data_IF_363333506379
#
_entry.id   IF_363333506379
#
_cell.length_a   1.000
_cell.length_b   1.000
_cell.length_c   1.000
_cell.angle_alpha   90.00
_cell.angle_beta   90.00
_cell.angle_gamma   90.00
#
_symmetry.space_group_name_H-M   'P 1'
#
loop_
_entity.id
_entity.type
_entity.pdbx_description
1 polymer ?
#
# COMPACT_ATOMS: atom_id res chain seq x y z
N UNK A 1 40.51 24.05 25.92
CA UNK A 1 39.29 24.08 25.13
C UNK A 1 38.70 22.92 24.82
N UNK A 2 37.72 22.54 25.26
CA UNK A 2 36.69 21.20 25.63
C UNK A 2 36.83 20.84 24.21
N UNK A 3 36.68 19.48 24.15
CA UNK A 3 36.58 18.19 22.77
C UNK A 3 34.99 18.86 22.77
N UNK A 4 34.47 19.11 21.57
CA UNK A 4 32.96 18.76 20.99
C UNK A 4 32.56 17.80 21.32
N UNK A 5 31.16 17.40 21.39
CA UNK A 5 30.89 15.99 21.32
C UNK A 5 30.45 15.50 19.87
N UNK A 6 31.25 14.24 19.58
CA UNK A 6 30.87 13.85 18.08
C UNK A 6 29.17 13.57 17.86
N UNK A 7 28.96 13.47 16.74
CA UNK A 7 27.36 13.69 16.11
C UNK A 7 27.04 11.93 16.38
N UNK A 8 26.07 11.87 17.27
CA UNK A 8 25.19 10.73 17.21
C UNK A 8 25.11 10.05 15.87
N UNK A 9 25.74 8.64 15.23
CA UNK A 9 25.61 8.33 14.09
C UNK A 9 24.69 7.45 14.75
N UNK A 10 23.18 7.38 13.74
CA UNK A 10 22.41 6.20 14.23
C UNK A 10 22.73 4.98 13.93
N UNK A 11 22.69 4.11 14.47
CA UNK A 11 23.11 2.49 14.66
C UNK A 11 23.11 1.96 13.04
N UNK A 12 23.85 2.01 12.15
CA UNK A 12 23.48 0.85 11.08
C UNK A 12 22.80 -0.10 11.73
N UNK A 13 21.49 -0.39 11.67
CA UNK A 13 21.05 -1.65 11.80
C UNK A 13 21.08 -2.16 11.06
N UNK A 14 21.72 -3.62 11.11
CA UNK A 14 21.44 -4.70 9.76
C UNK A 14 20.22 -4.85 9.07
N UNK A 15 20.15 -4.61 7.44
CA UNK A 15 19.06 -4.85 6.80
C UNK A 15 18.30 -5.99 7.55
N UNK A 16 17.53 -5.48 8.16
CA UNK A 16 16.50 -6.90 8.26
C UNK A 16 16.06 -7.32 6.91
N UNK A 17 16.11 -8.74 6.60
CA UNK A 17 16.33 -9.03 5.04
C UNK A 17 14.66 -8.80 4.40
N UNK A 18 13.92 -9.12 5.55
CA UNK A 18 12.09 -8.65 5.37
C UNK A 18 11.62 -7.43 4.96
N UNK A 19 12.45 -6.19 5.56
CA UNK A 19 12.62 -4.55 5.21
C UNK A 19 12.34 -4.48 3.83
N UNK A 20 13.34 -4.86 3.06
CA UNK A 20 13.55 -4.05 1.44
C UNK A 20 12.04 -5.31 0.45
N UNK A 21 11.55 -6.27 1.43
CA UNK A 21 10.55 -6.38 0.49
C UNK A 21 9.05 -5.57 0.86
N UNK A 22 9.29 -5.00 1.96
CA UNK A 22 7.99 -4.48 2.48
C UNK A 22 8.50 -3.22 1.93
N UNK A 23 9.49 -2.80 1.55
CA UNK A 23 9.72 -1.48 0.73
C UNK A 23 9.18 -1.53 -0.82
N UNK A 24 9.61 -2.86 -1.23
CA UNK A 24 9.15 -2.79 -3.10
C UNK A 24 8.18 -3.25 -2.52
N UNK A 25 6.85 -4.00 -2.18
CA UNK A 25 5.55 -4.04 -1.95
C UNK A 25 5.49 -2.66 -2.18
N UNK A 26 5.82 -1.47 -1.37
CA UNK A 26 4.82 0.00 -1.32
C UNK A 26 4.99 0.53 -2.52
N UNK A 27 6.52 0.62 -2.85
CA UNK A 27 7.06 1.38 -4.30
C UNK A 27 6.56 0.92 -5.29
N UNK A 28 6.01 -0.43 -5.32
CA UNK A 28 5.23 -1.46 -6.74
C UNK A 28 3.50 -0.97 -6.55
N UNK A 29 3.23 -1.13 -5.22
CA UNK A 29 1.77 -0.07 -5.17
C UNK A 29 1.62 1.01 -5.61
N UNK A 30 2.83 1.81 -5.53
CA UNK A 30 2.72 3.61 -6.28
C UNK A 30 2.77 3.59 -7.64
N UNK A 31 3.80 2.83 -8.33
CA UNK A 31 4.08 2.12 -9.59
C UNK A 31 2.48 2.29 -10.19
N UNK A 32 2.22 0.83 -9.93
CA UNK A 32 1.09 0.68 -10.39
C UNK A 32 -0.22 1.93 -10.42
N UNK A 33 -0.78 2.38 -9.19
CA UNK A 33 -1.34 3.23 -9.52
C UNK A 33 -1.37 4.51 -10.10
N UNK A 34 0.47 4.99 -10.41
CA UNK A 34 0.85 6.07 -11.57
C UNK A 34 0.04 5.61 -12.89
N UNK A 35 0.70 3.71 -12.76
CA UNK A 35 0.65 2.91 -14.20
C UNK A 35 -1.16 3.93 -14.73
N UNK A 36 -2.08 3.12 -13.79
CA UNK A 36 -3.45 3.17 -13.73
C UNK A 36 -4.07 4.82 -14.09
N UNK A 37 -3.07 5.61 -13.38
CA UNK A 37 -3.54 7.58 -13.88
C UNK A 37 -3.37 7.35 -15.24
N UNK A 38 -2.03 6.98 -15.98
CA UNK A 38 -1.46 7.83 -16.79
C UNK A 38 -2.55 7.00 -18.13
N UNK A 39 -2.66 5.55 -18.01
CA UNK A 39 -3.31 4.83 -18.39
C UNK A 39 -5.18 5.06 -18.67
N UNK A 40 -5.32 6.12 -17.76
CA UNK A 40 -7.10 6.35 -17.85
C UNK A 40 -7.90 5.55 -16.92
N UNK A 41 -7.30 4.60 -16.54
CA UNK A 41 -8.44 3.94 -15.48
C UNK A 41 -8.33 4.74 -14.37
N UNK A 42 -7.77 5.14 -14.07
CA UNK A 42 -8.40 6.25 -12.78
C UNK A 42 -7.69 8.08 -12.70
N UNK A 43 -8.08 9.08 -12.35
CA UNK A 43 -7.57 10.49 -12.39
C UNK A 43 -7.70 10.64 -11.19
N UNK A 44 -6.04 10.74 -10.29
CA UNK A 44 -5.84 11.76 -9.40
C UNK A 44 -5.48 13.06 -9.48
N UNK A 45 -5.99 13.65 -8.36
CA UNK A 45 -5.75 15.03 -8.06
C UNK A 45 -4.34 15.49 -8.09
N UNK A 46 -3.81 16.88 -9.37
CA UNK A 46 -2.64 17.42 -9.23
C UNK A 46 -2.22 17.76 -7.98
N UNK A 47 -0.94 18.48 -7.84
CA UNK A 47 0.11 17.88 -8.74
C UNK A 47 1.13 16.99 -8.25
N UNK A 48 1.32 16.10 -9.38
CA UNK A 48 2.17 15.22 -9.06
C UNK A 48 3.86 15.63 -9.08
N UNK A 49 4.01 16.70 -8.17
CA UNK A 49 5.32 17.31 -7.89
C UNK A 49 6.17 16.54 -6.57
N UNK A 50 7.30 15.97 -6.91
CA UNK A 50 7.98 14.88 -6.39
C UNK A 50 8.52 15.18 -4.77
N UNK A 51 7.57 16.47 -4.16
CA UNK A 51 7.47 16.72 -2.91
C UNK A 51 6.48 16.45 -1.96
N UNK A 52 5.36 16.88 -1.96
CA UNK A 52 4.24 16.70 -1.85
C UNK A 52 3.97 15.38 -1.88
N UNK A 53 3.81 14.26 -0.84
CA UNK A 53 3.85 12.89 -1.19
C UNK A 53 2.45 12.79 0.09
N UNK A 54 1.17 14.07 -0.22
CA UNK A 54 -0.12 13.89 0.14
C UNK A 54 -0.78 13.03 -0.63
N UNK A 55 -1.39 12.21 0.11
CA UNK A 55 -2.57 11.39 -0.91
C UNK A 55 -2.72 11.42 -1.91
N UNK A 56 -2.80 9.97 -2.66
CA UNK A 56 -3.80 10.54 -4.33
C UNK A 56 -4.85 10.17 -4.25
N UNK A 57 -5.89 11.48 -4.01
CA UNK A 57 -6.79 11.23 -4.40
C UNK A 57 -7.52 11.12 -5.32
N UNK A 58 -8.44 10.10 -5.48
CA UNK A 58 -8.91 9.89 -6.78
C UNK A 58 -10.30 10.58 -7.31
N UNK A 59 -9.97 11.56 -8.21
CA UNK A 59 -10.92 12.40 -9.11
C UNK A 59 -12.15 11.68 -9.52
N UNK A 60 -11.72 10.48 -10.51
CA UNK A 60 -12.69 10.00 -10.97
C UNK A 60 -11.85 8.20 -10.78
N UNK A 61 -12.87 7.48 -11.39
CA UNK A 61 -14.54 7.57 -10.83
C UNK A 61 -14.50 7.54 -9.26
N UNK A 62 -15.40 8.67 -8.39
CA UNK A 62 -15.78 9.38 -7.77
C UNK A 62 -17.20 8.91 -7.18
N UNK A 63 -17.82 8.01 -6.29
CA UNK A 63 -16.57 7.05 -5.12
C UNK A 63 -15.66 5.67 -6.52
N UNK A 64 -14.91 5.03 -6.10
CA UNK A 64 -14.80 4.14 -6.26
C UNK A 64 -15.89 2.57 -6.81
N UNK A 65 -15.95 2.00 -7.78
CA UNK A 65 -16.51 1.62 -8.32
C UNK A 65 -16.50 0.09 -7.32
N UNK A 66 -16.87 0.07 -5.90
CA UNK A 66 -16.31 -1.10 -5.02
C UNK A 66 -17.67 -2.05 -5.18
N UNK A 67 -18.75 -1.68 -5.29
CA UNK A 67 -20.07 -2.55 -5.58
C UNK A 67 -19.94 -2.96 -6.76
N UNK A 68 -20.99 -3.90 -6.83
CA UNK A 68 -21.90 -4.27 -8.38
C UNK A 68 -23.11 -3.75 -8.10
N UNK A 69 -24.30 -3.84 -9.32
CA UNK A 69 -25.47 -3.66 -9.46
C UNK A 69 -26.51 -4.46 -8.01
N UNK A 70 -25.84 -5.67 -7.59
CA UNK A 70 -26.65 -5.93 -6.08
C UNK A 70 -26.41 -5.52 -4.78
N UNK A 71 -25.78 -4.37 -4.76
CA UNK A 71 -24.76 -3.69 -3.82
C UNK A 71 -23.75 -4.45 -3.11
N UNK A 72 -23.14 -5.48 -3.49
CA UNK A 72 -21.94 -6.51 -3.33
C UNK A 72 -20.52 -6.31 -3.43
N UNK A 73 -19.49 -6.62 -2.92
CA UNK A 73 -18.67 -6.44 -3.48
C UNK A 73 -17.81 -6.90 -4.15
N UNK A 74 -17.02 -6.19 -5.65
CA UNK A 74 -16.70 -6.85 -6.57
C UNK A 74 -15.61 -7.96 -6.22
N UNK A 75 -14.99 -7.28 -5.40
CA UNK A 75 -13.81 -7.84 -5.04
C UNK A 75 -13.39 -9.21 -4.42
N UNK A 76 -14.38 -10.26 -5.10
CA UNK A 76 -14.42 -11.76 -4.84
C UNK A 76 -13.30 -12.63 -4.93
N UNK A 77 -12.31 -12.29 -5.55
CA UNK A 77 -11.33 -13.47 -5.74
C UNK A 77 -10.77 -13.55 -4.51
N UNK A 78 -9.94 -14.84 -4.36
CA UNK A 78 -9.26 -15.40 -3.55
C UNK A 78 -7.94 -14.36 -2.31
N UNK A 79 -7.48 -13.80 -3.61
CA UNK A 79 -6.19 -13.41 -3.59
C UNK A 79 -6.75 -11.47 -3.21
N UNK A 80 -7.73 -11.37 -3.53
CA UNK A 80 -8.59 -9.92 -3.34
C UNK A 80 -8.81 -10.07 -1.74
N UNK A 81 -9.51 -11.24 -1.33
CA UNK A 81 -10.70 -11.11 0.06
C UNK A 81 -9.10 -11.47 0.76
N UNK A 82 -8.02 -12.13 0.97
CA UNK A 82 -6.85 -12.61 1.66
C UNK A 82 -6.18 -10.60 1.83
N UNK A 83 -5.80 -10.38 0.85
CA UNK A 83 -5.27 -8.94 1.19
C UNK A 83 -6.35 -8.15 1.88
N UNK A 84 -7.52 -7.66 1.45
CA UNK A 84 -8.27 -6.98 2.19
C UNK A 84 -8.13 -7.54 3.57
N UNK A 85 -8.17 -8.67 4.14
CA UNK A 85 -8.07 -9.70 5.53
C UNK A 85 -6.94 -8.90 6.17
N UNK A 86 -5.70 -8.89 5.47
CA UNK A 86 -4.25 -8.62 6.20
C UNK A 86 -4.49 -7.03 6.21
N UNK A 87 -5.07 -6.01 5.41
CA UNK A 87 -5.38 -4.36 5.28
C UNK A 87 -5.90 -4.39 6.67
N UNK A 88 -7.23 -5.01 6.75
CA UNK A 88 -8.22 -4.85 8.41
C UNK A 88 -7.64 -5.21 9.47
N UNK A 89 -6.50 -6.21 9.73
CA UNK A 89 -5.73 -6.70 10.29
C UNK A 89 -4.93 -5.57 11.11
N UNK A 90 -3.98 -5.29 9.84
CA UNK A 90 -3.17 -3.84 10.31
C UNK A 90 -3.76 -2.68 10.80
N UNK A 91 -4.92 -2.30 10.26
CA UNK A 91 -5.66 -1.28 10.55
C UNK A 91 -6.01 -1.20 12.09
N UNK A 92 -7.30 -2.16 12.53
CA UNK A 92 -7.20 -3.02 13.69
C UNK A 92 -5.81 -2.65 14.92
N UNK A 93 -4.64 -3.32 14.81
CA UNK A 93 -4.00 -2.91 15.43
C UNK A 93 -2.93 -1.86 15.41
N UNK A 94 -2.98 -0.45 14.58
CA UNK A 94 -3.23 0.66 14.52
C UNK A 94 -3.83 1.59 15.54
N UNK A 95 -5.78 1.11 14.95
CA UNK A 95 -6.22 1.89 15.99
C UNK A 95 -6.44 1.25 17.76
N UNK A 96 -6.56 -0.13 17.46
CA UNK A 96 -6.99 -0.86 18.72
C UNK A 96 -5.58 -1.62 19.00
N UNK A 97 -4.42 -1.35 19.45
CA UNK A 97 -3.23 -1.77 19.91
C UNK A 97 -3.48 -2.90 21.23
N UNK A 98 -2.74 -3.75 20.97
CA UNK A 98 -2.95 -4.94 22.14
C UNK A 98 -2.58 -4.37 23.62
N UNK A 99 -3.78 -4.31 24.50
CA UNK A 99 -3.27 -4.21 26.23
C UNK A 99 -1.94 -4.28 26.52
N UNK A 100 -1.62 -5.92 25.72
CA UNK A 100 -0.96 -7.09 26.49
C UNK A 100 0.25 -6.89 26.05
N UNK A 101 0.46 -6.72 24.35
CA UNK A 101 1.65 -7.40 23.97
C UNK A 101 2.68 -6.17 22.92
N UNK A 102 3.47 -6.02 22.52
CA UNK A 102 3.99 -5.06 21.70
C UNK A 102 3.75 -5.93 20.28
N UNK A 103 3.16 -4.97 19.29
CA UNK A 103 2.71 -5.03 17.83
C UNK A 103 3.66 -5.97 17.57
N UNK A 104 4.13 -6.69 16.82
CA UNK A 104 5.03 -7.38 15.60
C UNK A 104 5.13 -6.89 14.70
N UNK A 105 5.10 -5.26 14.00
CA UNK A 105 4.89 -4.33 12.69
C UNK A 105 5.23 -5.20 11.92
N UNK A 106 6.91 -5.62 11.99
CA UNK A 106 7.69 -5.97 10.87
C UNK A 106 7.27 -7.63 9.98
N UNK A 107 6.52 -8.32 10.74
CA UNK A 107 5.39 -9.49 10.53
C UNK A 107 4.23 -9.14 9.99
N UNK A 108 3.25 -7.90 10.69
CA UNK A 108 2.33 -7.72 10.20
C UNK A 108 3.05 -7.17 8.62
N UNK A 109 3.99 -6.08 8.66
CA UNK A 109 4.29 -6.10 7.31
C UNK A 109 4.08 -6.90 6.06
N UNK A 110 5.28 -7.48 6.86
CA UNK A 110 5.51 -8.96 5.68
C UNK A 110 4.41 -9.49 5.23
N UNK A 111 3.54 -9.74 6.02
CA UNK A 111 1.92 -10.39 5.35
C UNK A 111 1.67 -9.80 4.40
N UNK A 112 1.44 -8.54 5.29
CA UNK A 112 0.59 -7.78 4.08
C UNK A 112 1.09 -7.48 2.77
N UNK A 113 2.54 -7.31 2.73
CA UNK A 113 3.69 -7.33 1.41
C UNK A 113 3.26 -8.89 0.46
N UNK A 114 2.97 -10.08 1.28
CA UNK A 114 2.90 -11.62 0.75
C UNK A 114 1.41 -11.37 -0.26
N UNK A 115 0.45 -10.92 0.90
CA UNK A 115 -0.76 -10.50 0.45
C UNK A 115 -1.01 -10.13 -0.61
N UNK A 116 -0.29 -9.35 -0.96
CA UNK A 116 -0.02 -8.42 -1.91
C UNK A 116 0.31 -8.94 -3.11
N UNK A 117 1.47 -9.56 -3.07
CA UNK A 117 2.30 -10.09 -4.41
C UNK A 117 1.04 -11.62 -4.69
N UNK A 118 0.34 -11.89 -3.86
CA UNK A 118 -0.74 -13.15 -4.21
C UNK A 118 -2.05 -12.54 -5.17
N UNK A 119 -2.09 -11.26 -4.46
CA UNK A 119 -3.17 -10.56 -5.55
C UNK A 119 -2.38 -10.12 -6.70
N UNK A 120 -1.52 -9.51 -6.40
CA UNK A 120 -0.73 -9.31 -7.64
C UNK A 120 -0.35 -9.82 -9.04
N UNK A 121 -0.03 -11.35 -8.21
CA UNK A 121 -0.14 -12.43 -9.56
C UNK A 121 -1.00 -13.18 -10.28
N UNK A 122 -2.59 -13.28 -8.96
CA UNK A 122 -3.56 -13.90 -9.71
C UNK A 122 -4.42 -12.91 -10.39
N UNK A 123 -4.86 -11.33 -9.51
CA UNK A 123 -5.81 -10.97 -9.86
C UNK A 123 -5.29 -9.60 -10.78
N UNK A 124 -5.53 -9.87 -12.46
CA UNK A 124 -5.48 -9.60 -13.65
C UNK A 124 -5.69 -8.16 -13.18
N UNK A 125 -5.57 -6.73 -13.36
CA UNK A 125 -5.55 -5.44 -13.42
C UNK A 125 -6.08 -4.61 -14.65
N UNK A 126 -4.71 -5.05 -15.42
CA UNK A 126 -5.09 -4.74 -17.19
C UNK A 126 -4.99 -5.73 -18.21
N UNK A 127 -4.78 -5.39 -19.50
CA UNK A 127 -5.24 -6.12 -20.31
C UNK A 127 -6.79 -6.16 -20.95
N UNK A 128 -6.80 -7.86 -21.23
CA UNK A 128 -8.53 -7.88 -21.16
C UNK A 128 -9.16 -7.58 -20.05
N UNK A 129 -9.10 -6.81 -18.64
CA UNK A 129 -9.82 -6.97 -17.84
C UNK A 129 -10.48 -5.21 -17.56
N UNK A 130 -9.09 -4.68 -17.86
CA UNK A 130 -9.52 -3.19 -18.49
C UNK A 130 -10.30 -2.94 -19.35
N UNK A 131 -10.57 -3.76 -20.52
CA UNK A 131 -11.18 -3.43 -21.40
C UNK A 131 -12.70 -4.31 -21.38
N UNK A 132 -12.84 -4.74 -20.60
CA UNK A 132 -14.13 -5.89 -20.77
C UNK A 132 -14.66 -5.43 -18.80
N UNK A 133 -13.91 -5.36 -18.22
CA UNK A 133 -14.25 -5.20 -16.57
C UNK A 133 -13.87 -3.99 -15.93
N UNK A 134 -13.99 -2.48 -16.97
CA UNK A 134 -13.23 -1.75 -15.88
C UNK A 134 -13.34 -1.00 -14.71
N UNK A 135 -15.13 -1.48 -14.71
CA UNK A 135 -14.93 -1.02 -12.61
C UNK A 135 -14.31 -2.51 -12.15
N UNK A 136 -14.14 -3.74 -12.56
CA UNK A 136 -13.74 -4.24 -11.50
C UNK A 136 -11.91 -3.97 -11.55
N UNK A 137 -11.29 -3.40 -12.56
CA UNK A 137 -10.04 -3.04 -12.50
C UNK A 137 -9.72 -1.75 -11.65
N UNK A 138 -10.51 -0.95 -11.98
CA UNK A 138 -10.37 0.32 -10.99
C UNK A 138 -10.76 0.28 -9.33
N UNK A 139 -11.59 -0.83 -9.24
CA UNK A 139 -12.08 -1.25 -7.54
C UNK A 139 -10.75 -2.11 -7.19
N UNK A 140 -9.89 -2.80 -8.10
CA UNK A 140 -8.80 -3.94 -7.95
C UNK A 140 -7.31 -2.30 -7.76
N UNK A 141 -7.71 -1.18 -8.38
CA UNK A 141 -6.79 -0.13 -8.29
C UNK A 141 -6.66 0.38 -6.90
N UNK A 142 -8.23 0.72 -6.60
CA UNK A 142 -8.86 0.91 -5.00
C UNK A 142 -8.06 0.38 -4.01
N UNK A 143 -8.10 -0.96 -4.13
CA UNK A 143 -7.38 -2.28 -2.94
C UNK A 143 -5.87 -1.91 -2.82
N UNK A 144 -5.19 -1.15 -4.58
CA UNK A 144 -4.13 -1.11 -4.13
C UNK A 144 -3.23 0.29 -3.37
N UNK A 145 -4.42 1.53 -3.54
CA UNK A 145 -4.37 2.23 -3.13
C UNK A 145 -4.32 2.59 -1.38
N UNK A 146 -5.41 1.73 -1.21
CA UNK A 146 -5.18 1.52 0.39
C UNK A 146 -4.02 0.73 0.75
N UNK A 147 -3.30 -0.57 0.33
CA UNK A 147 -2.44 -1.28 0.68
C UNK A 147 -0.88 -0.13 0.52
N UNK A 148 -0.93 0.71 -0.21
CA UNK A 148 0.47 1.50 -0.49
C UNK A 148 0.28 2.51 0.68
N UNK A 149 -1.02 2.93 1.21
CA UNK A 149 -1.51 4.00 1.93
C UNK A 149 -1.12 2.96 3.28
N UNK A 150 -1.77 1.92 3.82
CA UNK A 150 -1.33 1.30 5.09
C UNK A 150 0.07 0.82 4.68
N UNK A 151 0.60 0.01 4.15
CA UNK A 151 2.35 0.21 3.98
C UNK A 151 3.38 1.11 4.60
N UNK A 152 2.94 2.83 3.85
CA UNK A 152 3.52 3.43 3.82
C UNK A 152 3.46 3.78 5.31
N UNK A 153 1.85 4.14 6.23
CA UNK A 153 2.34 4.29 7.76
C UNK A 153 2.87 3.12 8.88
N UNK A 154 2.87 2.11 7.90
CA UNK A 154 3.82 0.85 8.94
C UNK A 154 5.20 1.13 8.91
N UNK A 155 5.81 0.95 7.69
CA UNK A 155 7.02 1.79 7.79
C UNK A 155 7.55 3.07 7.98
N UNK A 156 6.61 4.33 8.19
CA UNK A 156 7.09 5.44 8.69
C UNK A 156 6.90 5.41 9.98
N UNK A 157 5.85 5.13 10.43
CA UNK A 157 5.38 5.91 11.69
C UNK A 157 5.44 4.31 12.84
N UNK A 158 5.71 3.29 11.97
CA UNK A 158 5.78 2.07 13.00
C UNK A 158 6.85 1.49 12.89
N UNK A 159 7.84 1.47 11.68
CA UNK A 159 9.08 0.74 11.92
C UNK A 159 10.12 1.97 11.67
N UNK A 160 9.96 3.12 11.63
CA UNK A 160 10.83 4.41 11.75
C UNK A 160 11.58 4.17 10.33
N UNK A 161 11.05 3.71 9.36
CA UNK A 161 11.97 3.78 7.72
C UNK A 161 11.54 4.30 6.59
N UNK A 162 12.05 4.76 5.74
CA UNK A 162 11.49 5.59 4.55
C UNK A 162 10.89 4.65 3.59
N UNK A 163 9.23 4.79 3.40
CA UNK A 163 8.66 4.60 2.21
C UNK A 163 8.87 4.89 0.90
N UNK A 164 9.63 4.19 0.08
CA UNK A 164 10.16 5.01 -1.27
C UNK A 164 8.77 4.41 -2.36
N UNK A 165 8.84 5.32 -3.25
CA UNK A 165 7.91 5.77 -4.01
C UNK A 165 8.51 4.92 -5.12
N UNK A 166 9.67 4.95 -5.31
CA UNK A 166 10.20 4.37 -6.65
C UNK A 166 11.40 3.52 -6.58
N UNK A 167 11.09 2.17 -6.45
CA UNK A 167 12.53 1.41 -6.29
C UNK A 167 13.85 1.43 -7.41
#
# INVERSE_FOLDING_TARGET
>A
LPLAPLPFVPNAQCPMPNLFAVQHAHARCCSLVLLAHRQGLIKLKQPVTNTSQGFWDVISPNPLPWLNGDETLRLNHPGERRLIAELIQVVDNIESPDINGSVKWEKLALNLSQAFEDFWSNCRIWGEVKVTLPELAQARIGLLMATKSVLRYVLEENLGVFAPLEL
#
